data_IF_712173272395
#
_entry.id   IF_712173272395
#
_cell.length_a   1.000
_cell.length_b   1.000
_cell.length_c   1.000
_cell.angle_alpha   90.00
_cell.angle_beta   90.00
_cell.angle_gamma   90.00
#
_symmetry.space_group_name_H-M   'P 1'
#
loop_
_entity.id
_entity.type
_entity.pdbx_description
1 polymer ?
#
# COMPACT_ATOMS: atom_id res chain seq x y z
N UNK A 1 -10.28 -1.35 4.59
CA UNK A 1 -9.99 -3.24 4.42
C UNK A 1 -9.25 -3.36 6.04
N UNK A 2 -8.28 -2.63 6.31
CA UNK A 2 -7.47 -3.35 7.53
C UNK A 2 -8.81 -3.23 8.83
N UNK A 3 -9.22 -2.23 9.11
CA UNK A 3 -9.99 -1.60 10.54
C UNK A 3 -10.88 -2.46 10.32
N UNK A 4 -11.81 -2.73 8.92
CA UNK A 4 -13.13 -3.23 8.21
C UNK A 4 -13.69 -4.70 8.54
N UNK A 5 -12.58 -4.77 7.69
CA UNK A 5 -12.34 -6.98 7.53
C UNK A 5 -11.44 -7.45 8.21
N UNK A 6 -10.45 -7.15 8.44
CA UNK A 6 -8.74 -7.83 8.74
C UNK A 6 -9.04 -8.13 10.68
N UNK A 7 -9.29 -7.39 11.20
CA UNK A 7 -9.64 -6.95 12.96
C UNK A 7 -10.57 -7.93 13.41
N UNK A 8 -11.81 -7.89 12.71
CA UNK A 8 -12.93 -8.36 12.92
C UNK A 8 -12.87 -9.98 12.96
N UNK A 9 -12.32 -9.96 11.87
CA UNK A 9 -12.24 -11.83 11.54
C UNK A 9 -11.62 -12.35 12.62
N UNK A 10 -9.89 -12.04 12.82
CA UNK A 10 -9.08 -12.02 13.68
C UNK A 10 -9.41 -12.19 15.21
N UNK A 11 -10.61 -11.46 15.17
CA UNK A 11 -11.61 -11.33 17.15
C UNK A 11 -10.31 -10.90 17.96
N UNK A 12 -9.46 -9.81 17.20
CA UNK A 12 -8.33 -9.30 18.05
C UNK A 12 -8.91 -7.51 17.83
N UNK A 13 -9.04 -7.23 19.42
CA UNK A 13 -8.94 -6.02 19.82
C UNK A 13 -7.02 -4.89 18.74
N UNK A 14 -7.60 -3.68 18.45
CA UNK A 14 -6.22 -3.09 17.98
C UNK A 14 -5.41 -2.89 19.15
N UNK A 15 -5.69 -3.55 20.62
CA UNK A 15 -4.18 -3.06 21.61
C UNK A 15 -3.82 -4.48 21.06
N UNK A 16 -3.86 -5.73 21.14
CA UNK A 16 -4.07 -6.91 21.35
C UNK A 16 -2.77 -6.97 19.51
N UNK A 17 -3.54 -6.58 18.44
CA UNK A 17 -3.16 -6.28 17.19
C UNK A 17 -2.01 -5.41 17.50
N UNK A 18 -1.58 -4.49 17.81
CA UNK A 18 -0.60 -3.28 18.20
C UNK A 18 0.31 -3.96 18.62
N UNK A 19 0.42 -5.08 19.96
CA UNK A 19 1.34 -5.82 20.14
C UNK A 19 1.45 -6.74 19.60
N UNK A 20 0.97 -7.82 18.82
CA UNK A 20 1.29 -9.10 17.81
C UNK A 20 2.36 -8.42 17.00
N UNK A 21 1.99 -7.13 16.43
CA UNK A 21 2.45 -6.44 15.49
C UNK A 21 4.13 -6.01 15.66
N UNK A 22 3.80 -6.04 17.55
CA UNK A 22 5.36 -5.51 17.94
C UNK A 22 5.26 -3.81 17.43
N UNK A 23 4.15 -3.14 17.68
CA UNK A 23 4.22 -1.60 17.37
C UNK A 23 3.77 -1.02 18.62
N UNK A 24 3.62 0.41 18.43
CA UNK A 24 3.07 0.60 19.31
C UNK A 24 1.64 1.20 19.31
N UNK A 25 0.70 1.49 20.26
CA UNK A 25 -0.87 1.26 19.64
C UNK A 25 -0.92 2.05 18.87
N UNK A 26 -0.39 4.11 18.88
CA UNK A 26 -0.55 5.10 18.53
C UNK A 26 -0.49 5.22 17.01
N UNK A 27 0.74 3.81 16.77
CA UNK A 27 1.04 3.81 15.13
C UNK A 27 0.00 2.95 14.08
N UNK A 28 -0.17 1.87 15.53
CA UNK A 28 -1.46 1.14 14.78
C UNK A 28 -3.02 1.93 14.35
N UNK A 29 -3.24 2.97 15.10
CA UNK A 29 -4.35 3.81 14.93
C UNK A 29 -4.25 5.06 14.29
N UNK A 30 -3.35 5.39 14.12
CA UNK A 30 -2.83 6.02 12.99
C UNK A 30 -3.13 5.72 11.28
N UNK A 31 -2.92 3.86 11.41
CA UNK A 31 -2.72 3.41 10.40
C UNK A 31 -4.17 3.16 9.50
N UNK A 32 -5.00 2.90 10.91
CA UNK A 32 -6.54 2.05 10.84
C UNK A 32 -7.35 3.73 10.52
N UNK A 33 -6.74 5.08 10.80
CA UNK A 33 -7.18 5.88 10.92
C UNK A 33 -6.86 6.45 9.80
N UNK A 34 -6.17 5.78 8.67
CA UNK A 34 -5.52 6.65 7.03
C UNK A 34 -4.98 7.60 7.21
N UNK A 35 -4.32 8.07 9.03
CA UNK A 35 -3.54 9.15 9.11
C UNK A 35 -1.49 8.95 8.99
N UNK A 36 -0.97 7.69 8.93
CA UNK A 36 -0.63 7.32 8.50
C UNK A 36 -0.71 5.95 7.17
N UNK A 37 0.83 6.44 6.45
CA UNK A 37 1.01 5.04 5.36
C UNK A 37 1.05 3.79 5.96
N UNK A 38 0.82 2.81 5.33
CA UNK A 38 1.42 1.58 5.08
C UNK A 38 2.73 1.34 4.71
N UNK A 39 3.60 1.43 5.63
CA UNK A 39 5.10 1.17 5.19
C UNK A 39 5.66 -0.41 4.60
N UNK A 40 6.84 -0.57 4.09
CA UNK A 40 7.24 -1.81 3.62
C UNK A 40 7.20 -3.07 4.94
N UNK A 41 7.98 -1.87 5.80
CA UNK A 41 7.76 -2.61 7.40
C UNK A 41 6.46 -2.99 7.74
N UNK A 42 5.38 -2.36 7.82
CA UNK A 42 4.21 -2.14 8.27
C UNK A 42 3.65 -3.57 7.52
N UNK A 43 4.20 -3.55 6.07
CA UNK A 43 3.05 -4.28 5.62
C UNK A 43 3.73 -5.72 5.95
N UNK A 44 5.45 -6.06 6.11
CA UNK A 44 6.09 -7.35 6.48
C UNK A 44 5.27 -7.91 7.51
N UNK A 45 4.86 -6.98 8.89
CA UNK A 45 4.49 -7.34 9.68
C UNK A 45 3.31 -8.00 9.50
N UNK A 46 2.18 -7.25 8.83
CA UNK A 46 0.76 -7.07 8.38
C UNK A 46 0.76 -8.73 7.69
N UNK A 47 1.45 -9.33 7.22
CA UNK A 47 2.09 -10.29 5.71
C UNK A 47 2.10 -11.55 7.38
N UNK A 48 2.61 -11.17 7.89
CA UNK A 48 3.08 -11.81 9.22
C UNK A 48 1.20 -12.32 9.96
N UNK A 49 1.37 -11.43 10.27
CA UNK A 49 -0.02 -11.40 10.87
C UNK A 49 -1.30 -12.49 10.27
N UNK A 50 -1.48 -11.74 9.04
CA UNK A 50 -2.39 -11.76 8.73
C UNK A 50 -2.66 -13.03 7.05
N UNK A 51 -1.14 -13.47 6.93
CA UNK A 51 -1.17 -14.55 6.04
C UNK A 51 -1.25 -14.39 4.76
N UNK A 52 -1.19 -13.00 4.46
CA UNK A 52 -1.76 -11.98 3.37
C UNK A 52 0.04 -11.49 2.79
N UNK A 53 0.43 -11.73 1.28
CA UNK A 53 1.68 -11.34 0.96
C UNK A 53 2.01 -9.82 1.16
N UNK A 54 3.11 -9.72 1.69
CA UNK A 54 3.61 -8.10 1.68
C UNK A 54 3.06 -7.01 0.66
N UNK A 55 3.44 -7.08 -0.89
CA UNK A 55 2.94 -6.68 -1.91
C UNK A 55 1.55 -6.21 -1.80
N UNK A 56 0.59 -7.25 -1.36
CA UNK A 56 -1.09 -7.08 -1.38
C UNK A 56 -0.89 -5.33 -0.40
N UNK A 57 -1.04 -5.37 0.48
CA UNK A 57 -0.65 -4.37 1.78
C UNK A 57 0.04 -2.90 1.07
N UNK A 58 0.98 -3.14 0.00
CA UNK A 58 1.64 -1.99 -0.31
C UNK A 58 0.75 -1.59 -1.60
N UNK A 59 0.54 -2.09 -2.62
CA UNK A 59 -0.10 -2.31 -3.81
C UNK A 59 -1.64 -1.39 -3.12
N UNK A 60 -2.03 -1.86 -2.01
CA UNK A 60 -3.22 -0.93 -1.65
C UNK A 60 -2.96 0.46 -1.68
N UNK A 61 -1.94 0.36 -0.52
CA UNK A 61 -1.24 1.87 -0.48
C UNK A 61 -0.72 2.63 -1.47
N UNK A 62 -0.29 2.01 -2.72
CA UNK A 62 0.13 2.31 -3.66
C UNK A 62 -1.20 3.03 -4.61
N UNK A 63 -2.09 2.64 -4.10
CA UNK A 63 -3.06 2.78 -4.97
C UNK A 63 -3.79 4.34 -4.28
N UNK A 64 -3.92 4.24 -3.44
CA UNK A 64 -4.52 5.23 -2.49
C UNK A 64 -3.25 6.54 -2.79
N UNK A 65 -2.31 6.62 -2.63
CA UNK A 65 -1.41 7.72 -2.71
C UNK A 65 -1.23 7.87 -4.24
N UNK A 66 -1.03 7.18 -5.31
CA UNK A 66 -1.50 7.41 -6.32
C UNK A 66 -2.82 7.91 -6.96
N UNK A 67 -3.63 7.91 -6.46
CA UNK A 67 -5.11 8.30 -6.53
C UNK A 67 -5.15 9.88 -6.18
N UNK A 68 -4.39 10.11 -4.82
CA UNK A 68 -4.30 11.19 -4.38
C UNK A 68 -3.71 12.38 -5.17
N UNK A 69 -2.11 11.78 -5.62
CA UNK A 69 -0.95 12.55 -6.50
C UNK A 69 -1.78 13.09 -7.03
N UNK A 70 -2.13 11.86 -8.29
CA UNK A 70 -3.33 12.48 -9.37
C UNK A 70 -4.13 13.23 -9.14
N UNK A 71 -5.07 13.41 -8.39
CA UNK A 71 -6.16 14.16 -7.78
C UNK A 71 -5.23 16.10 -7.46
N UNK A 72 -4.45 15.86 -6.79
CA UNK A 72 -3.58 16.86 -6.13
C UNK A 72 -2.44 17.55 -7.65
N UNK A 73 -2.13 16.71 -8.62
CA UNK A 73 -1.34 17.45 -9.31
C UNK A 73 -2.05 17.33 -10.46
N UNK A 74 -3.56 17.39 -11.23
CA UNK A 74 -4.47 17.77 -12.12
C UNK A 74 -4.04 18.56 -13.25
N UNK A 75 -4.21 19.72 -12.37
CA UNK A 75 -3.69 20.82 -13.43
C UNK A 75 -2.04 21.01 -14.22
N UNK A 76 -1.20 20.43 -13.16
CA UNK A 76 0.27 19.71 -13.72
C UNK A 76 0.22 18.72 -14.35
N UNK A 77 -0.14 17.63 -14.43
CA UNK A 77 -0.29 16.49 -14.85
C UNK A 77 -0.92 16.92 -16.78
N UNK A 78 -1.69 17.63 -17.15
CA UNK A 78 -2.33 18.41 -18.22
C UNK A 78 -1.44 19.60 -19.07
N UNK A 79 -0.81 19.58 -18.22
CA UNK A 79 0.41 20.40 -18.65
C UNK A 79 2.31 20.09 -19.07
N UNK A 80 2.20 18.58 -18.68
CA UNK A 80 2.70 17.76 -19.33
C UNK A 80 3.12 17.56 -20.37
N UNK A 81 3.80 17.52 -21.45
CA UNK A 81 3.93 17.29 -23.11
C UNK A 81 4.33 15.52 -22.81
N UNK A 82 3.37 14.91 -23.42
CA UNK A 82 3.58 13.01 -23.89
C UNK A 82 4.39 13.05 -24.64
N UNK A 83 5.83 12.27 -24.05
CA UNK A 83 6.65 11.71 -24.92
C UNK A 83 6.33 10.42 -25.20
N UNK A 84 6.09 9.82 -26.76
CA UNK A 84 6.15 8.17 -26.80
C UNK A 84 7.39 7.51 -26.80
N UNK A 85 7.37 6.58 -25.82
CA UNK A 85 8.17 5.24 -25.18
C UNK A 85 8.38 4.45 -27.00
N UNK A 86 9.22 4.04 -27.05
CA UNK A 86 9.15 2.92 -28.50
C UNK A 86 8.22 1.53 -27.84
N UNK A 87 7.47 1.30 -28.05
CA UNK A 87 6.44 -0.22 -27.42
C UNK A 87 7.50 -1.23 -27.08
N UNK A 88 8.46 -1.60 -28.21
CA UNK A 88 9.48 -2.73 -28.10
C UNK A 88 10.49 -2.51 -26.44
N UNK A 89 10.57 -1.12 -25.91
CA UNK A 89 11.19 -0.92 -25.01
C UNK A 89 10.06 -0.95 -23.61
N UNK A 90 9.13 -0.66 -24.52
CA UNK A 90 7.64 -0.70 -22.73
C UNK A 90 7.77 -1.89 -22.60
N UNK A 91 7.59 -3.21 -23.74
CA UNK A 91 7.68 -4.06 -23.85
C UNK A 91 9.08 -4.31 -22.97
N UNK A 92 9.98 -4.49 -22.80
CA UNK A 92 11.04 -5.05 -22.00
C UNK A 92 11.62 -4.35 -20.95
N UNK A 93 10.93 -3.61 -20.61
CA UNK A 93 10.83 -2.79 -19.24
C UNK A 93 9.98 -4.01 -18.40
N UNK A 94 8.96 -4.11 -19.13
CA UNK A 94 7.70 -4.91 -18.27
C UNK A 94 7.67 -6.32 -18.12
N UNK A 95 8.61 -6.64 -19.15
CA UNK A 95 9.72 -8.32 -19.26
C UNK A 95 10.05 -8.43 -18.45
N UNK A 96 11.11 -6.99 -17.82
CA UNK A 96 12.30 -7.46 -16.94
C UNK A 96 11.90 -7.19 -15.49
N UNK A 97 10.81 -6.25 -15.33
CA UNK A 97 10.42 -5.56 -13.97
C UNK A 97 9.01 -6.15 -13.44
N UNK A 98 8.13 -6.34 -14.29
CA UNK A 98 6.96 -7.34 -14.26
C UNK A 98 7.09 -8.71 -13.42
N UNK A 99 6.46 -8.31 -11.91
CA UNK A 99 6.75 -9.05 -11.18
C UNK A 99 6.25 -10.26 -11.44
N UNK A 100 7.60 -11.21 -11.30
CA UNK A 100 7.19 -12.35 -10.80
C UNK A 100 6.56 -12.91 -9.86
N UNK A 101 5.41 -13.54 -9.95
CA UNK A 101 4.60 -14.32 -9.08
C UNK A 101 5.20 -14.23 -7.11
#
# INVERSE_FOLDING_TARGET
MLRNWVLPELRLTVTQTAQELEIARQTLHRVLAGKAAVTPEMAARLARLCGMPAHFWLDLQLAHDLWHAQHALADTLERIPVHALPDTLKTDILTRHGRTR
#
